data_IF_114690357882
#
_entry.id   IF_114690357882
#
_cell.length_a   1.000
_cell.length_b   1.000
_cell.length_c   1.000
_cell.angle_alpha   90.00
_cell.angle_beta   90.00
_cell.angle_gamma   90.00
#
_symmetry.space_group_name_H-M   'P 1'
#
loop_
_entity.id
_entity.type
_entity.pdbx_description
1 polymer ?
#
# COMPACT_ATOMS: atom_id res chain seq x y z
N UNK A 1 -40.66 -53.67 -46.98
CA UNK A 1 -40.38 -53.86 -45.58
C UNK A 1 -40.09 -52.30 -44.76
N UNK A 2 -41.58 -52.24 -44.13
CA UNK A 2 -42.00 -52.50 -43.26
C UNK A 2 -41.57 -52.94 -42.07
N UNK A 3 -42.35 -51.53 -41.00
CA UNK A 3 -42.45 -51.61 -39.34
C UNK A 3 -40.97 -51.21 -38.98
N UNK A 4 -40.76 -49.93 -38.01
CA UNK A 4 -42.27 -50.06 -36.70
C UNK A 4 -41.92 -48.30 -36.15
N UNK A 5 -43.52 -48.01 -36.42
CA UNK A 5 -44.07 -47.13 -35.45
C UNK A 5 -44.36 -47.21 -34.56
N UNK A 6 -44.53 -46.92 -33.47
CA UNK A 6 -45.11 -46.93 -31.79
C UNK A 6 -44.25 -46.64 -30.48
N UNK A 7 -45.01 -45.62 -30.01
CA UNK A 7 -46.04 -45.45 -29.28
C UNK A 7 -46.00 -43.92 -28.75
N UNK A 8 -46.89 -42.86 -28.82
CA UNK A 8 -47.25 -41.63 -28.39
C UNK A 8 -47.91 -41.71 -26.66
N UNK A 9 -47.83 -41.13 -26.33
CA UNK A 9 -48.64 -40.39 -25.02
C UNK A 9 -48.71 -40.91 -23.72
N UNK A 10 -48.67 -39.86 -22.47
CA UNK A 10 -49.17 -39.98 -21.43
C UNK A 10 -49.00 -38.17 -21.48
N UNK A 11 -49.56 -37.41 -21.34
CA UNK A 11 -50.21 -35.89 -20.76
C UNK A 11 -50.40 -35.93 -19.08
N UNK A 12 -49.83 -35.40 -18.49
CA UNK A 12 -50.76 -34.21 -17.35
C UNK A 12 -49.82 -33.84 -16.44
N UNK A 13 -50.41 -32.14 -16.70
CA UNK A 13 -50.42 -31.60 -15.77
C UNK A 13 -49.57 -31.01 -15.02
N UNK A 14 -48.70 -29.45 -15.24
CA UNK A 14 -47.69 -28.97 -14.19
C UNK A 14 -47.00 -27.70 -15.05
N UNK A 15 -47.62 -26.43 -15.02
CA UNK A 15 -47.89 -25.50 -15.18
C UNK A 15 -46.90 -24.80 -14.17
N UNK A 16 -45.41 -24.89 -14.23
CA UNK A 16 -44.85 -23.90 -13.67
C UNK A 16 -44.43 -22.91 -14.15
N UNK A 17 -44.96 -21.57 -13.95
CA UNK A 17 -44.05 -20.46 -14.42
C UNK A 17 -42.92 -20.27 -13.85
N UNK A 18 -42.34 -20.62 -14.91
CA UNK A 18 -40.52 -19.91 -15.01
C UNK A 18 -40.35 -18.62 -14.55
N UNK A 19 -40.55 -18.11 -13.66
CA UNK A 19 -40.05 -16.67 -13.03
C UNK A 19 -39.23 -16.63 -14.02
N UNK A 20 -38.48 -15.16 -14.62
CA UNK A 20 -37.38 -14.86 -15.20
C UNK A 20 -36.54 -14.89 -13.96
N UNK A 21 -35.31 -16.29 -14.44
CA UNK A 21 -34.11 -15.74 -13.47
C UNK A 21 -33.73 -14.26 -13.59
N UNK A 22 -33.43 -13.55 -12.50
CA UNK A 22 -33.58 -12.34 -12.64
C UNK A 22 -32.04 -12.22 -13.42
N UNK A 23 -31.87 -11.80 -14.76
CA UNK A 23 -30.82 -11.03 -15.39
C UNK A 23 -29.81 -10.62 -14.63
N UNK A 24 -28.82 -11.38 -13.81
CA UNK A 24 -27.80 -10.47 -13.27
C UNK A 24 -27.27 -9.41 -14.67
N UNK A 25 -27.78 -8.21 -14.39
CA UNK A 25 -27.03 -6.99 -15.44
C UNK A 25 -25.65 -6.88 -14.60
N UNK A 26 -25.18 -8.42 -15.52
CA UNK A 26 -23.37 -8.19 -14.79
C UNK A 26 -22.63 -7.07 -15.43
N UNK A 27 -22.95 -5.60 -14.77
CA UNK A 27 -21.68 -4.53 -14.76
C UNK A 27 -20.41 -5.16 -14.12
N UNK A 28 -19.07 -4.82 -14.34
CA UNK A 28 -18.26 -4.59 -13.36
C UNK A 28 -18.39 -3.81 -11.90
N UNK A 29 -17.82 -3.77 -11.18
CA UNK A 29 -18.16 -3.28 -9.85
C UNK A 29 -18.15 -1.72 -9.95
N UNK A 30 -18.96 -0.91 -10.08
CA UNK A 30 -18.32 0.73 -10.29
C UNK A 30 -17.16 1.35 -9.64
N UNK A 31 -16.24 0.92 -8.43
CA UNK A 31 -15.33 1.59 -8.06
C UNK A 31 -13.95 1.20 -8.97
N UNK A 32 -13.94 0.33 -9.98
CA UNK A 32 -13.37 0.18 -11.20
C UNK A 32 -12.43 1.43 -11.43
N UNK A 33 -14.06 1.91 -11.82
CA UNK A 33 -13.67 3.36 -12.77
C UNK A 33 -13.28 4.68 -11.92
N UNK A 34 -13.38 4.42 -10.70
CA UNK A 34 -13.40 5.71 -9.74
C UNK A 34 -12.35 5.75 -8.94
N UNK A 35 -11.86 7.47 -9.16
CA UNK A 35 -10.96 8.21 -8.13
C UNK A 35 -11.08 7.57 -6.54
N UNK A 36 -9.89 7.71 -5.96
CA UNK A 36 -10.46 7.68 -4.59
C UNK A 36 -11.28 8.26 -3.72
N UNK A 37 -11.79 10.01 -3.97
CA UNK A 37 -12.73 10.70 -3.68
C UNK A 37 -14.35 10.26 -4.29
N UNK A 38 -13.69 9.47 -5.48
CA UNK A 38 -15.40 9.18 -5.84
C UNK A 38 -16.11 7.13 -5.33
N UNK A 39 -15.12 6.97 -4.72
CA UNK A 39 -14.78 5.46 -3.68
C UNK A 39 -15.27 6.16 -2.30
N UNK A 40 -14.61 7.13 -2.26
CA UNK A 40 -14.86 7.54 -0.92
C UNK A 40 -16.81 7.77 -0.70
N UNK A 41 -17.13 8.60 -1.80
CA UNK A 41 -18.34 9.61 -1.96
C UNK A 41 -19.33 8.63 -2.30
N UNK A 42 -19.08 7.27 -3.17
CA UNK A 42 -19.43 6.03 -3.48
C UNK A 42 -20.66 5.27 -2.17
N UNK A 43 -19.55 5.31 -0.93
CA UNK A 43 -20.31 4.44 0.17
C UNK A 43 -20.81 5.44 1.25
N UNK A 44 -21.21 6.81 0.49
CA UNK A 44 -21.76 7.86 1.38
C UNK A 44 -20.76 8.96 2.42
N UNK A 45 -19.26 8.54 2.26
CA UNK A 45 -18.67 9.28 3.13
C UNK A 45 -18.46 10.79 2.33
N UNK A 46 -18.02 11.64 3.39
CA UNK A 46 -17.62 12.90 2.84
C UNK A 46 -15.74 12.85 1.93
N UNK A 47 -15.85 13.46 1.34
CA UNK A 47 -14.28 13.07 0.57
C UNK A 47 -14.02 14.77 0.04
N UNK A 48 -12.59 14.61 0.89
CA UNK A 48 -11.66 15.89 0.54
C UNK A 48 -10.74 15.70 0.00
N UNK A 49 -9.82 16.98 -0.77
CA UNK A 49 -9.24 16.70 -1.78
C UNK A 49 -7.94 17.99 -1.52
N UNK A 50 -6.52 17.82 -1.79
CA UNK A 50 -5.29 18.53 -0.92
C UNK A 50 -4.27 18.33 -2.20
N UNK A 51 -4.30 19.85 -2.56
CA UNK A 51 -2.60 19.31 -3.35
C UNK A 51 -1.60 19.94 -2.50
N UNK A 52 -0.82 18.96 -1.68
CA UNK A 52 0.86 19.17 -1.04
C UNK A 52 1.92 19.52 -1.86
N UNK A 53 2.52 20.75 -1.80
CA UNK A 53 3.66 20.72 -2.27
C UNK A 53 5.05 20.58 -1.47
N UNK A 54 5.52 19.75 -2.04
CA UNK A 54 7.51 19.48 -1.48
C UNK A 54 8.59 20.42 -1.60
N UNK A 55 9.15 20.49 -0.31
CA UNK A 55 10.16 21.26 -0.86
C UNK A 55 11.05 21.27 -2.15
N UNK A 56 11.29 20.46 -3.19
CA UNK A 56 11.95 20.12 -4.20
C UNK A 56 10.84 20.22 -5.05
N UNK A 57 9.38 20.53 -4.86
CA UNK A 57 8.88 20.65 -6.13
C UNK A 57 7.60 19.73 -6.51
N UNK A 58 7.69 18.35 -6.09
CA UNK A 58 6.50 17.96 -6.19
C UNK A 58 4.95 17.64 -5.54
N UNK A 59 3.96 17.38 -6.55
CA UNK A 59 2.48 18.15 -6.15
C UNK A 59 1.87 16.78 -5.28
N UNK A 60 1.93 16.53 -4.22
CA UNK A 60 1.31 15.52 -3.73
C UNK A 60 -0.38 15.56 -3.53
N UNK A 61 -1.28 14.40 -4.59
CA UNK A 61 -2.60 14.32 -4.14
C UNK A 61 -2.78 13.62 -2.49
N UNK A 62 -3.18 14.36 -1.82
CA UNK A 62 -4.32 13.85 -0.84
C UNK A 62 -5.55 13.84 -0.58
N UNK A 63 -5.65 12.60 0.13
CA UNK A 63 -7.44 12.53 0.15
C UNK A 63 -7.98 12.57 1.64
N UNK A 64 -8.75 13.07 1.71
CA UNK A 64 -9.15 13.03 3.56
C UNK A 64 -10.69 12.75 4.05
N UNK A 65 -11.10 12.35 5.05
CA UNK A 65 -12.33 12.20 5.02
C UNK A 65 -12.88 12.24 6.90
N UNK A 66 -13.25 13.75 6.29
CA UNK A 66 -13.11 14.16 7.94
C UNK A 66 -14.45 13.79 9.34
N UNK A 67 -15.40 12.74 8.14
CA UNK A 67 -15.94 12.34 9.99
C UNK A 67 -16.33 10.76 8.83
N UNK A 68 -17.22 10.27 9.62
CA UNK A 68 -18.01 8.75 9.10
C UNK A 68 -19.62 8.84 9.05
N UNK A 69 -19.69 7.89 8.21
CA UNK A 69 -21.27 8.53 8.02
C UNK A 69 -22.36 7.73 9.34
N UNK A 70 -22.01 6.87 10.40
CA UNK A 70 -22.63 7.10 11.41
C UNK A 70 -22.32 8.33 12.84
N UNK A 71 -21.21 8.77 12.23
CA UNK A 71 -21.11 10.01 13.40
C UNK A 71 -20.98 11.21 12.40
N UNK A 72 -22.52 11.45 12.16
CA UNK A 72 -23.23 12.89 10.88
C UNK A 72 -22.70 14.21 11.50
N UNK A 73 -22.20 14.68 13.26
CA UNK A 73 -22.02 15.84 13.66
C UNK A 73 -20.48 16.02 13.16
N UNK A 74 -20.32 17.01 12.85
CA UNK A 74 -18.86 17.40 12.62
C UNK A 74 -18.63 18.10 14.14
N UNK A 75 -17.16 17.13 14.68
CA UNK A 75 -16.91 17.39 16.20
C UNK A 75 -16.11 18.17 15.71
N UNK A 76 -15.86 19.57 16.35
CA UNK A 76 -13.75 19.84 15.99
C UNK A 76 -12.83 19.52 17.14
N UNK A 77 -11.45 19.16 16.37
CA UNK A 77 -10.53 18.56 17.21
C UNK A 77 -10.86 17.38 17.05
N UNK A 78 -11.54 16.63 16.14
CA UNK A 78 -11.21 15.07 16.06
C UNK A 78 -9.74 14.39 16.10
N UNK A 79 -9.49 13.36 16.55
CA UNK A 79 -7.92 13.13 16.56
C UNK A 79 -7.27 12.68 14.62
N UNK A 80 -6.30 12.92 14.33
CA UNK A 80 -5.99 13.27 12.52
C UNK A 80 -5.38 11.84 12.70
N UNK A 81 -5.74 10.63 12.00
CA UNK A 81 -4.85 9.61 11.80
C UNK A 81 -4.25 9.74 10.32
N UNK A 82 -3.44 10.07 10.16
CA UNK A 82 -2.22 9.37 8.63
C UNK A 82 -1.89 7.89 8.03
N UNK A 83 -2.60 7.81 7.26
CA UNK A 83 -2.54 6.49 6.06
C UNK A 83 -1.63 6.37 4.79
N UNK A 84 -0.47 5.81 5.15
CA UNK A 84 0.84 6.23 4.24
C UNK A 84 1.10 4.26 3.24
N UNK A 85 0.20 4.28 1.60
CA UNK A 85 0.40 3.17 0.99
C UNK A 85 2.14 2.28 1.04
N UNK A 86 1.74 1.31 0.46
CA UNK A 86 3.24 0.77 -0.11
C UNK A 86 3.74 0.71 -1.03
N UNK A 87 4.60 -0.18 -1.41
CA UNK A 87 5.13 -0.36 -2.76
C UNK A 87 4.02 -0.64 -3.97
N UNK A 88 3.97 0.51 -5.09
CA UNK A 88 3.37 0.01 -6.32
C UNK A 88 2.17 0.96 -5.77
N UNK A 89 1.79 0.99 -4.61
CA UNK A 89 0.51 1.23 -4.37
C UNK A 89 -0.19 2.77 -4.38
N UNK A 90 -1.20 2.89 -4.12
CA UNK A 90 -1.91 4.30 -3.66
C UNK A 90 -2.95 4.47 -2.78
N UNK A 91 -3.53 5.85 -2.01
CA UNK A 91 -4.15 5.89 -1.13
C UNK A 91 -5.44 4.98 -1.58
N UNK A 92 -5.95 4.90 -2.39
CA UNK A 92 -6.97 3.42 -2.28
C UNK A 92 -6.95 2.45 -2.06
N UNK A 93 -6.05 2.08 -1.12
CA UNK A 93 -5.67 0.39 -0.32
C UNK A 93 -6.20 1.11 0.73
N UNK A 94 -6.65 2.10 1.06
CA UNK A 94 -7.46 1.90 2.85
C UNK A 94 -8.92 2.23 2.59
N UNK A 95 -9.59 1.99 1.30
CA UNK A 95 -10.65 2.63 0.71
C UNK A 95 -11.43 1.77 -0.15
N UNK A 96 -10.44 0.69 -0.73
CA UNK A 96 -11.14 -0.40 -1.67
C UNK A 96 -11.77 -1.83 -1.69
N UNK A 97 -12.04 -1.84 -0.30
CA UNK A 97 -13.07 -3.06 0.33
C UNK A 97 -14.59 -2.10 1.11
N UNK A 98 -15.31 -3.19 1.50
CA UNK A 98 -16.47 -2.55 2.38
C UNK A 98 -16.34 -1.28 3.28
N UNK A 99 -17.01 -0.56 3.31
CA UNK A 99 -17.13 0.45 4.94
C UNK A 99 -16.60 -0.63 6.08
N UNK A 100 -17.20 -1.57 6.14
CA UNK A 100 -17.04 -2.30 7.47
C UNK A 100 -15.58 -3.09 7.28
N UNK A 101 -14.93 -3.16 6.50
CA UNK A 101 -13.57 -4.36 6.19
C UNK A 101 -12.82 -3.15 5.54
N UNK A 102 -12.62 -2.12 5.71
CA UNK A 102 -11.75 -0.92 4.87
C UNK A 102 -11.05 -0.14 6.29
N UNK A 103 -10.02 0.04 6.31
CA UNK A 103 -9.33 0.83 7.77
C UNK A 103 -9.76 2.27 7.32
N UNK A 104 -9.83 3.27 6.12
CA UNK A 104 -10.19 4.30 6.19
C UNK A 104 -11.39 4.63 6.86
N UNK A 105 -12.60 4.18 6.56
CA UNK A 105 -13.80 4.01 6.51
C UNK A 105 -13.84 3.33 8.01
N UNK A 106 -13.82 2.38 8.28
CA UNK A 106 -13.59 2.58 9.64
C UNK A 106 -13.08 3.23 10.91
N UNK A 107 -12.19 3.91 10.48
CA UNK A 107 -11.57 5.01 11.24
C UNK A 107 -12.75 6.10 11.34
N UNK A 108 -12.88 6.55 10.11
CA UNK A 108 -13.51 7.71 10.02
C UNK A 108 -15.31 7.07 11.07
N UNK A 109 -15.53 6.02 10.63
CA UNK A 109 -16.97 5.70 12.19
C UNK A 109 -16.68 5.63 12.95
N UNK A 110 -15.47 5.63 13.52
CA UNK A 110 -15.05 5.77 14.97
C UNK A 110 -14.60 6.51 15.32
N UNK A 111 -14.70 7.98 14.71
CA UNK A 111 -14.54 9.61 15.46
C UNK A 111 -13.00 9.87 14.43
N UNK A 112 -12.40 9.32 14.47
CA UNK A 112 -11.23 10.02 13.42
C UNK A 112 -10.88 11.02 11.99
N UNK A 113 -10.28 11.58 12.12
CA UNK A 113 -10.47 12.45 10.80
C UNK A 113 -9.11 11.69 10.32
N UNK A 114 -9.72 11.48 9.02
CA UNK A 114 -8.52 10.35 8.63
C UNK A 114 -7.81 11.20 7.49
N UNK A 115 -6.62 11.14 7.31
CA UNK A 115 -5.91 11.63 5.90
C UNK A 115 -5.41 10.61 5.17
N UNK A 116 -5.29 10.48 4.12
CA UNK A 116 -4.89 9.02 3.08
C UNK A 116 -3.53 9.64 2.36
N UNK A 117 -2.67 9.20 2.13
CA UNK A 117 -1.46 10.05 1.63
C UNK A 117 -1.10 9.42 -0.13
N UNK A 118 -0.44 10.15 -0.96
CA UNK A 118 0.32 9.42 -2.33
C UNK A 118 1.39 9.71 -2.33
N UNK A 119 2.32 8.98 -2.57
CA UNK A 119 4.39 8.96 -2.88
C UNK A 119 4.24 9.84 -3.64
N UNK A 120 5.13 10.74 -4.37
CA UNK A 120 5.27 11.16 -5.52
C UNK A 120 5.54 9.59 -6.72
N UNK A 121 5.02 10.17 -7.41
CA UNK A 121 5.17 9.41 -9.10
C UNK A 121 4.01 8.23 -9.42
N UNK A 122 3.15 7.89 -8.05
CA UNK A 122 2.16 7.02 -8.09
C UNK A 122 0.97 7.63 -8.86
N UNK A 123 -0.02 7.39 -9.69
CA UNK A 123 -1.38 7.90 -10.67
C UNK A 123 -1.77 9.23 -9.57
N UNK A 124 -1.90 9.66 -8.50
CA UNK A 124 -2.42 10.59 -8.14
C UNK A 124 -1.59 11.45 -7.81
N UNK A 125 -0.55 11.43 -7.54
CA UNK A 125 0.70 12.78 -7.41
C UNK A 125 2.17 12.64 -8.52
N UNK A 126 1.53 12.40 -9.97
CA UNK A 126 2.50 13.00 -10.96
C UNK A 126 2.44 13.91 -11.58
N UNK A 127 2.63 15.06 -10.31
CA UNK A 127 2.95 16.58 -10.91
C UNK A 127 4.14 17.20 -10.05
N UNK A 128 4.85 18.50 -10.69
CA UNK A 128 5.73 18.98 -10.57
C UNK A 128 5.69 20.53 -11.05
N UNK A 129 6.27 20.94 -10.09
CA UNK A 129 6.29 22.41 -10.17
C UNK A 129 6.93 23.15 -11.58
N UNK A 130 8.25 22.36 -11.64
CA UNK A 130 9.15 22.56 -12.67
C UNK A 130 9.56 21.49 -13.89
N UNK A 131 9.24 20.57 -13.20
CA UNK A 131 9.86 18.67 -13.77
C UNK A 131 8.57 18.37 -14.93
N UNK A 132 8.52 17.87 -15.78
CA UNK A 132 7.64 17.15 -16.58
C UNK A 132 7.56 15.73 -16.26
N UNK A 133 6.53 14.80 -16.09
CA UNK A 133 6.60 13.51 -15.96
C UNK A 133 7.41 12.89 -16.92
N UNK A 134 7.40 13.04 -18.42
CA UNK A 134 7.99 12.38 -19.43
C UNK A 134 9.27 12.41 -19.47
N UNK A 135 9.86 13.41 -18.39
CA UNK A 135 11.42 13.21 -18.69
C UNK A 135 11.91 12.88 -17.26
N UNK A 136 13.21 12.20 -17.51
CA UNK A 136 13.90 11.36 -16.45
C UNK A 136 14.43 12.01 -15.59
N UNK A 137 13.93 13.16 -15.27
CA UNK A 137 14.56 14.09 -14.26
C UNK A 137 13.35 14.61 -13.15
N UNK A 138 12.20 13.98 -13.49
CA UNK A 138 11.12 13.76 -12.64
C UNK A 138 11.16 12.43 -11.93
N UNK A 139 12.26 11.38 -12.79
CA UNK A 139 11.95 10.05 -11.42
C UNK A 139 13.20 9.61 -11.19
N UNK A 140 13.73 10.83 -10.69
CA UNK A 140 15.49 10.93 -10.11
C UNK A 140 14.87 10.37 -9.08
N UNK A 141 14.33 9.49 -7.74
CA UNK A 141 13.75 9.80 -7.01
C UNK A 141 13.64 7.96 -6.12
N UNK A 142 13.65 7.89 -4.69
CA UNK A 142 13.39 6.88 -4.57
C UNK A 142 12.70 6.94 -3.03
N UNK A 143 12.53 5.90 -1.99
CA UNK A 143 11.51 5.93 -0.88
C UNK A 143 12.69 6.45 -0.24
N UNK A 144 13.84 7.20 -0.07
CA UNK A 144 14.27 8.36 0.37
C UNK A 144 13.96 9.51 0.14
N UNK A 145 13.09 9.99 -1.07
CA UNK A 145 13.01 11.07 -1.50
C UNK A 145 11.67 11.59 -0.82
N UNK A 146 10.97 10.20 -0.54
CA UNK A 146 9.51 9.92 -0.15
C UNK A 146 9.34 10.17 1.57
N UNK A 147 11.14 9.35 2.17
CA UNK A 147 10.90 10.13 3.63
C UNK A 147 11.11 11.58 4.05
N UNK A 148 11.74 12.01 3.27
CA UNK A 148 12.88 12.89 3.14
C UNK A 148 12.24 14.22 2.79
N UNK A 149 10.81 14.31 1.47
CA UNK A 149 10.02 15.37 1.32
C UNK A 149 8.92 15.04 1.10
N UNK A 150 8.21 14.38 1.23
CA UNK A 150 6.93 13.79 1.34
C UNK A 150 6.57 13.54 2.51
N UNK A 151 6.71 12.83 3.23
CA UNK A 151 6.64 12.79 4.56
C UNK A 151 6.43 14.14 5.18
N UNK A 152 7.19 14.93 5.63
CA UNK A 152 7.56 16.43 6.02
C UNK A 152 6.76 17.21 5.37
N UNK A 153 6.23 17.34 4.60
CA UNK A 153 5.26 17.90 3.78
C UNK A 153 4.09 17.96 4.06
N UNK A 154 3.70 16.81 4.02
CA UNK A 154 2.05 16.25 4.21
C UNK A 154 2.24 16.20 5.80
N UNK A 155 2.96 15.47 7.08
CA UNK A 155 2.72 15.83 7.95
C UNK A 155 2.37 17.66 8.61
N UNK A 156 3.37 18.20 7.65
CA UNK A 156 3.02 19.63 8.49
C UNK A 156 1.90 20.15 7.80
N UNK A 157 1.40 20.12 7.00
CA UNK A 157 0.29 20.49 6.26
C UNK A 157 -0.93 19.83 6.90
N UNK A 158 -1.19 18.08 7.79
CA UNK A 158 -2.06 17.95 8.16
C UNK A 158 -1.73 18.51 9.53
N UNK A 159 -0.91 18.84 10.08
CA UNK A 159 -0.87 19.55 11.72
C UNK A 159 -1.32 21.03 11.42
N UNK A 160 -1.07 21.58 10.77
CA UNK A 160 -1.61 23.27 10.16
C UNK A 160 -3.37 22.92 10.06
N UNK A 161 -3.29 22.58 8.83
CA UNK A 161 -4.60 22.54 8.29
C UNK A 161 -5.80 21.93 9.69
N UNK A 162 -5.00 21.23 10.58
CA UNK A 162 -5.97 20.56 11.46
C UNK A 162 -6.00 21.15 13.07
N UNK A 163 -4.43 21.73 13.15
CA UNK A 163 -4.43 22.84 14.45
C UNK A 163 -3.80 21.91 15.01
N UNK A 164 -3.92 20.35 15.09
CA UNK A 164 -3.01 19.41 15.98
C UNK A 164 -1.77 19.18 16.43
N UNK A 165 -1.38 19.19 17.07
CA UNK A 165 0.43 19.16 17.46
C UNK A 165 0.50 17.96 16.95
N UNK A 166 -0.32 16.69 17.55
CA UNK A 166 0.41 15.62 17.16
C UNK A 166 -0.92 14.30 16.05
N UNK A 167 -0.26 13.70 15.20
CA UNK A 167 -1.64 12.83 14.90
C UNK A 167 -0.93 11.43 15.06
N UNK A 168 -2.12 10.62 14.87
CA UNK A 168 -1.25 8.92 14.02
C UNK A 168 -0.32 8.64 12.94
N UNK A 169 -0.02 7.85 12.78
CA UNK A 169 0.36 7.15 11.90
C UNK A 169 0.32 5.94 11.62
N UNK A 170 -0.31 5.45 10.08
CA UNK A 170 -0.62 4.04 9.80
C UNK A 170 0.52 4.50 8.58
N UNK A 171 1.24 3.09 8.70
CA UNK A 171 2.22 2.81 7.21
C UNK A 171 2.23 1.15 7.28
N UNK A 172 1.60 0.98 5.45
CA UNK A 172 1.72 -0.62 5.18
C UNK A 172 3.03 -0.82 4.09
N UNK A 173 3.60 -1.59 4.51
CA UNK A 173 4.83 -2.24 3.69
C UNK A 173 6.11 -1.18 3.30
N UNK A 174 6.45 -0.42 1.84
CA UNK A 174 7.55 0.47 2.07
C UNK A 174 6.61 1.96 2.69
N UNK A 175 5.75 2.07 3.30
CA UNK A 175 4.82 3.38 3.74
C UNK A 175 5.11 2.71 5.24
N UNK A 176 6.09 2.03 5.63
CA UNK A 176 6.33 1.92 7.32
C UNK A 176 8.07 2.19 7.16
N UNK A 177 8.38 1.95 5.93
CA UNK A 177 9.97 2.21 5.60
C UNK A 177 10.52 3.42 5.86
N UNK A 178 9.46 4.26 5.11
CA UNK A 178 9.50 5.67 4.78
C UNK A 178 9.12 6.32 5.88
N UNK A 179 8.49 6.04 6.84
CA UNK A 179 8.31 6.43 8.58
C UNK A 179 9.72 6.05 9.15
N UNK A 180 9.89 4.68 9.01
CA UNK A 180 11.22 4.27 9.96
C UNK A 180 12.49 5.59 9.22
N UNK A 181 12.70 5.44 8.45
CA UNK A 181 13.67 6.67 7.97
C UNK A 181 13.51 7.76 8.44
N UNK A 182 12.03 8.27 8.24
CA UNK A 182 11.88 9.70 8.41
C UNK A 182 12.35 10.12 10.14
N UNK A 183 11.40 9.30 10.83
CA UNK A 183 11.04 9.34 12.20
C UNK A 183 12.20 9.10 13.09
N UNK A 184 13.86 8.24 12.42
CA UNK A 184 14.82 7.92 13.05
C UNK A 184 15.85 9.53 12.38
N UNK A 185 15.53 10.05 11.97
CA UNK A 185 16.31 11.14 11.36
C UNK A 185 16.09 12.41 11.37
N UNK A 186 14.88 12.97 11.64
CA UNK A 186 14.09 14.09 11.68
C UNK A 186 13.27 14.37 13.03
N UNK A 187 13.82 14.15 14.16
CA UNK A 187 13.72 14.00 15.12
C UNK A 187 12.12 15.18 15.58
N UNK A 188 12.27 16.39 15.03
CA UNK A 188 11.00 17.66 15.00
C UNK A 188 9.96 16.83 14.55
N UNK A 189 9.90 16.36 13.24
CA UNK A 189 8.63 15.72 12.57
C UNK A 189 8.47 14.19 13.31
N UNK A 190 9.22 14.12 13.81
CA UNK A 190 8.89 12.47 14.84
C UNK A 190 8.18 13.35 15.97
N UNK A 191 8.26 14.03 16.66
CA UNK A 191 7.90 15.21 17.68
C UNK A 191 6.41 15.25 17.19
N UNK A 192 5.99 15.17 16.22
CA UNK A 192 4.48 15.40 16.11
C UNK A 192 4.03 14.36 16.03
N UNK A 193 4.92 12.85 15.43
CA UNK A 193 3.71 11.49 15.77
C UNK A 193 3.50 11.45 17.28
N UNK A 194 2.11 11.03 17.30
CA UNK A 194 1.44 10.54 18.63
C UNK A 194 1.81 8.81 18.60
N UNK A 195 1.74 7.75 17.77
CA UNK A 195 1.89 6.85 17.45
C UNK A 195 2.03 5.82 16.07
N UNK A 196 3.05 5.01 16.11
CA UNK A 196 3.51 4.22 14.24
C UNK A 196 2.53 3.38 14.72
N UNK A 197 1.78 3.06 13.74
CA UNK A 197 1.33 1.67 13.23
C UNK A 197 1.73 0.95 12.51
N UNK A 198 2.95 -0.45 12.03
CA UNK A 198 3.69 -0.68 11.17
C UNK A 198 3.08 -1.53 11.09
N UNK A 199 2.58 -1.77 9.46
CA UNK A 199 1.66 -3.15 8.98
C UNK A 199 2.75 -3.80 7.91
N UNK A 200 2.89 -4.97 7.93
CA UNK A 200 4.36 -5.35 7.13
C UNK A 200 5.08 -4.92 6.75
N UNK A 201 5.98 -4.99 8.26
CA UNK A 201 6.69 -3.46 8.28
C UNK A 201 7.94 -4.55 7.48
N UNK A 202 8.65 -3.00 6.76
CA UNK A 202 10.17 -3.30 5.91
C UNK A 202 11.64 -2.67 6.29
N UNK A 203 12.20 -2.93 6.97
CA UNK A 203 13.32 -1.85 6.94
C UNK A 203 14.27 -2.60 6.32
N UNK A 204 14.67 -3.83 6.60
CA UNK A 204 15.33 -4.79 5.96
C UNK A 204 14.74 -5.61 4.97
N UNK A 205 14.58 -6.08 3.32
CA UNK A 205 14.57 -6.95 2.44
C UNK A 205 15.70 -8.30 2.26
N UNK A 206 16.98 -8.74 3.70
CA UNK A 206 17.43 -9.56 3.12
C UNK A 206 17.53 -10.98 2.96
N UNK A 207 16.39 -11.36 3.79
CA UNK A 207 15.60 -13.22 3.76
C UNK A 207 14.65 -13.23 3.27
N UNK A 208 13.83 -11.90 2.24
CA UNK A 208 12.52 -12.03 1.88
C UNK A 208 12.61 -12.97 0.88
N UNK A 209 11.59 -13.55 0.36
CA UNK A 209 11.19 -14.56 -0.38
C UNK A 209 10.48 -14.57 -1.39
N UNK A 210 10.26 -13.15 -1.72
CA UNK A 210 9.41 -12.35 -2.70
C UNK A 210 9.85 -12.39 -3.84
N UNK A 211 9.10 -12.46 -4.92
CA UNK A 211 9.85 -12.35 -6.61
C UNK A 211 10.36 -11.42 -6.32
N UNK A 212 10.43 -9.70 -5.93
CA UNK A 212 11.29 -8.91 -6.08
C UNK A 212 12.47 -9.11 -5.39
N UNK A 213 13.16 -9.95 -4.95
CA UNK A 213 14.21 -10.32 -4.65
C UNK A 213 14.99 -10.89 -6.03
N UNK A 214 14.03 -11.05 -7.58
CA UNK A 214 14.81 -11.57 -8.65
C UNK A 214 15.57 -9.98 -9.07
N UNK A 215 15.28 -8.89 -9.05
CA UNK A 215 15.68 -7.84 -9.25
C UNK A 215 17.14 -7.44 -8.57
N UNK A 216 17.57 -8.27 -7.39
CA UNK A 216 18.80 -8.03 -6.48
C UNK A 216 20.04 -8.57 -7.80
N UNK A 217 19.44 -10.10 -8.15
CA UNK A 217 20.31 -10.69 -9.06
C UNK A 217 21.07 -9.97 -10.38
N UNK A 218 20.08 -9.07 -10.77
CA UNK A 218 20.42 -8.51 -12.07
C UNK A 218 21.49 -7.28 -11.73
N UNK A 219 22.44 -7.17 -12.37
CA UNK A 219 23.27 -5.96 -12.11
C UNK A 219 22.79 -4.36 -12.51
N UNK A 220 22.68 -3.84 -11.48
CA UNK A 220 22.43 -2.23 -11.76
C UNK A 220 21.97 -2.01 -13.13
N UNK A 221 23.08 -1.94 -13.88
CA UNK A 221 23.29 -1.53 -15.30
C UNK A 221 22.52 -1.96 -15.99
N UNK A 222 22.18 -3.13 -16.31
CA UNK A 222 20.86 -3.83 -16.42
C UNK A 222 19.63 -3.73 -16.27
N UNK A 223 19.46 -3.67 -15.07
CA UNK A 223 18.14 -2.61 -14.79
C UNK A 223 17.90 -1.14 -15.62
N UNK A 224 19.05 -0.46 -15.33
CA UNK A 224 18.53 0.69 -16.50
C UNK A 224 18.13 0.74 -17.72
N UNK A 225 18.91 -0.53 -18.16
CA UNK A 225 18.69 -0.82 -19.64
C UNK A 225 17.31 -1.64 -19.79
N UNK A 226 17.10 -2.20 -19.11
CA UNK A 226 15.62 -3.26 -19.39
C UNK A 226 14.48 -1.95 -19.02
N UNK A 227 14.60 -1.27 -18.25
CA UNK A 227 13.17 -0.76 -17.60
C UNK A 227 13.31 0.98 -17.84
N UNK A 228 14.65 1.68 -18.05
CA UNK A 228 14.69 2.52 -18.79
C UNK A 228 14.81 3.86 -16.85
N UNK A 229 14.58 4.54 -17.33
CA UNK A 229 15.01 5.74 -16.31
C UNK A 229 13.86 6.74 -15.64
N UNK A 230 12.69 6.25 -16.02
CA UNK A 230 11.42 6.56 -15.98
C UNK A 230 10.85 6.09 -14.93
N UNK A 231 9.28 6.22 -14.88
CA UNK A 231 8.46 5.05 -14.43
C UNK A 231 8.49 3.61 -14.70
N UNK A 232 8.59 2.93 -13.44
CA UNK A 232 8.29 1.13 -13.87
C UNK A 232 6.71 0.64 -14.15
N UNK A 233 6.75 1.02 -15.37
CA UNK A 233 5.65 0.63 -16.14
C UNK A 233 5.59 -0.91 -16.16
N UNK A 234 4.88 -1.84 -15.96
CA UNK A 234 5.40 -3.33 -16.13
C UNK A 234 4.32 -3.72 -17.14
N UNK A 235 5.01 -4.13 -18.21
CA UNK A 235 4.71 -4.81 -19.72
C UNK A 235 4.69 -6.25 -18.98
N UNK A 236 4.23 -6.91 -20.30
CA UNK A 236 3.65 -8.10 -20.06
C UNK A 236 5.10 -9.05 -20.40
N UNK A 237 6.08 -8.42 -20.91
CA UNK A 237 7.49 -9.48 -20.41
C UNK A 237 7.66 -9.51 -19.04
N UNK A 238 7.62 -8.50 -18.58
CA UNK A 238 8.38 -8.55 -17.33
C UNK A 238 7.12 -9.04 -16.05
N UNK A 239 5.83 -9.19 -15.97
CA UNK A 239 5.24 -10.14 -15.69
C UNK A 239 5.52 -11.29 -15.44
N UNK A 240 5.62 -11.87 -16.71
CA UNK A 240 6.19 -13.23 -17.24
C UNK A 240 7.95 -13.62 -16.50
N UNK A 241 8.31 -12.25 -16.45
CA UNK A 241 9.55 -12.68 -15.70
C UNK A 241 9.56 -12.80 -14.17
N UNK A 242 8.70 -12.08 -13.81
CA UNK A 242 8.65 -12.20 -12.25
C UNK A 242 7.89 -13.70 -12.10
N UNK A 243 7.01 -14.02 -13.65
CA UNK A 243 5.73 -14.93 -12.87
C UNK A 243 6.10 -16.40 -12.94
N UNK A 244 7.46 -16.66 -13.43
CA UNK A 244 7.62 -18.04 -14.23
C UNK A 244 7.84 -19.08 -12.90
N UNK A 245 8.60 -18.84 -11.62
CA UNK A 245 8.86 -19.52 -11.03
C UNK A 245 7.87 -19.88 -9.48
N UNK A 246 6.44 -18.81 -9.15
CA UNK A 246 6.05 -18.39 -8.14
C UNK A 246 4.16 -19.08 -7.98
N UNK A 247 3.62 -18.92 -10.05
CA UNK A 247 2.51 -19.06 -10.11
C UNK A 247 2.25 -20.44 -10.98
N UNK A 248 3.11 -21.15 -11.04
CA UNK A 248 3.51 -22.68 -11.39
C UNK A 248 2.39 -23.73 -11.24
N UNK A 249 2.10 -23.52 -9.96
CA UNK A 249 1.69 -25.03 -9.18
C UNK A 249 0.35 -24.77 -8.77
N UNK A 250 -1.16 -23.96 -9.46
CA UNK A 250 -2.42 -24.21 -9.27
C UNK A 250 -2.97 -23.48 -10.53
N UNK A 251 -4.40 -23.21 -10.84
CA UNK A 251 -4.93 -22.82 -12.01
C UNK A 251 -4.39 -21.46 -12.10
N UNK A 252 -3.72 -20.61 -12.67
CA UNK A 252 -3.42 -19.23 -13.29
C UNK A 252 -4.52 -18.36 -12.04
N UNK A 253 -4.38 -18.11 -11.10
CA UNK A 253 -5.09 -16.96 -10.99
C UNK A 253 -5.09 -15.82 -11.14
N UNK A 254 -6.11 -15.37 -11.95
CA UNK A 254 -6.20 -13.79 -12.58
C UNK A 254 -4.64 -12.89 -11.94
N UNK A 255 -5.05 -12.99 -10.74
CA UNK A 255 -3.79 -12.14 -9.56
C UNK A 255 -2.85 -12.71 -10.04
N UNK A 256 -2.00 -13.53 -10.62
CA UNK A 256 -0.66 -13.67 -11.12
C UNK A 256 -0.10 -13.23 -12.53
N UNK A 257 -1.15 -12.91 -13.08
CA UNK A 257 -0.95 -11.70 -14.46
C UNK A 257 -0.82 -10.28 -13.84
N UNK A 258 -1.02 -10.06 -12.36
CA UNK A 258 -0.83 -8.64 -12.09
C UNK A 258 0.86 -8.69 -11.28
N UNK A 259 1.64 -7.56 -11.59
CA UNK A 259 2.71 -7.17 -10.86
C UNK A 259 2.77 -7.29 -9.75
N UNK A 260 1.53 -6.29 -9.04
CA UNK A 260 1.75 -5.72 -8.01
C UNK A 260 1.23 -7.18 -6.81
N UNK A 261 0.02 -8.23 -6.96
CA UNK A 261 -0.17 -9.10 -6.45
C UNK A 261 1.30 -10.02 -6.41
N UNK A 262 1.87 -10.42 -7.65
CA UNK A 262 3.17 -10.90 -7.58
C UNK A 262 4.39 -10.83 -6.69
N UNK A 263 4.61 -9.13 -6.88
CA UNK A 263 5.52 -9.04 -5.90
C UNK A 263 5.35 -8.94 -4.46
N UNK A 264 4.18 -8.64 -4.32
CA UNK A 264 3.72 -8.61 -3.00
C UNK A 264 3.44 -9.65 -2.03
N UNK A 265 2.67 -11.29 -2.79
CA UNK A 265 2.16 -12.07 -2.22
C UNK A 265 0.15 -11.87 -1.92
N UNK A 266 -0.16 -12.62 -1.99
CA UNK A 266 -1.08 -12.95 -1.68
C UNK A 266 -1.97 -13.80 -0.84
N UNK A 267 -3.29 -14.44 0.11
CA UNK A 267 -3.83 -15.14 0.38
C UNK A 267 -5.05 -15.51 -0.40
N UNK A 268 -5.62 -16.09 -1.20
CA UNK A 268 -6.55 -16.41 -2.33
C UNK A 268 -7.97 -17.10 -1.09
N UNK A 269 -7.53 -17.86 -0.30
CA UNK A 269 -8.20 -17.74 0.79
C UNK A 269 -9.45 -16.66 1.64
N UNK A 270 -8.62 -15.18 2.02
CA UNK A 270 -8.27 -14.60 2.86
C UNK A 270 -8.77 -13.00 1.99
N UNK A 271 -8.85 -13.37 0.57
CA UNK A 271 -9.11 -12.08 -0.26
C UNK A 271 -10.12 -12.28 -1.04
N UNK A 272 -11.31 -11.00 -1.00
CA UNK A 272 -12.52 -10.47 -1.51
C UNK A 272 -12.36 -11.51 -3.09
N UNK A 273 -12.46 -12.44 -4.18
CA UNK A 273 -12.31 -12.94 -5.48
C UNK A 273 -13.09 -11.90 -5.66
N UNK A 274 -14.38 -11.49 -5.44
CA UNK A 274 -15.70 -10.76 -6.58
C UNK A 274 -14.65 -9.41 -6.33
N UNK A 275 -14.17 -8.78 -5.75
CA UNK A 275 -13.53 -7.65 -6.01
C UNK A 275 -11.75 -7.23 -6.54
N UNK A 276 -11.56 -8.57 -7.03
CA UNK A 276 -10.44 -8.49 -7.81
C UNK A 276 -9.71 -7.10 -9.21
N UNK A 277 -10.87 -7.08 -9.59
CA UNK A 277 -11.24 -5.96 -10.87
C UNK A 277 -10.88 -4.66 -9.98
N UNK A 278 -11.11 -4.08 -8.96
CA UNK A 278 -11.18 -3.23 -8.38
C UNK A 278 -9.65 -3.22 -7.79
N UNK A 279 -9.21 -3.84 -7.39
CA UNK A 279 -7.37 -3.89 -6.98
C UNK A 279 -6.79 -4.14 -8.05
N UNK A 280 -7.03 -5.14 -9.12
CA UNK A 280 -5.80 -4.85 -10.58
C UNK A 280 -6.00 -3.90 -10.94
N UNK A 281 -7.20 -2.72 -11.03
CA UNK A 281 -7.42 -1.64 -11.43
C UNK A 281 -6.44 -0.47 -10.74
N UNK A 282 -6.86 -0.95 -9.69
CA UNK A 282 -6.11 0.67 -8.74
C UNK A 282 -4.38 0.36 -8.38
N UNK A 283 -3.93 -0.88 -8.61
CA UNK A 283 -2.99 -1.51 -8.45
C UNK A 283 -2.13 -2.26 -9.46
N UNK A 284 -0.91 -1.78 -9.59
CA UNK A 284 0.03 -0.96 -9.62
C UNK A 284 -0.47 0.27 -9.62
N UNK A 285 -0.34 1.00 -8.94
CA UNK A 285 -0.43 2.95 -9.22
C UNK A 285 0.72 3.51 -9.87
N UNK A 286 2.38 3.13 -9.74
CA UNK A 286 3.21 3.53 -10.32
C UNK A 286 4.22 3.95 -9.19
N UNK A 287 5.53 4.15 -9.77
CA UNK A 287 6.76 4.43 -9.01
C UNK A 287 7.90 4.77 -9.96
N UNK A 288 9.11 5.29 -9.74
CA UNK A 288 10.45 5.27 -10.43
C UNK A 288 11.05 3.78 -10.41
N UNK A 289 11.31 4.02 -11.32
CA UNK A 289 12.55 2.39 -11.69
C UNK A 289 13.96 3.03 -10.91
N UNK A 290 14.01 3.85 -10.40
CA UNK A 290 15.10 4.28 -9.31
C UNK A 290 15.13 3.72 -8.11
N UNK A 291 13.56 3.58 -7.47
CA UNK A 291 12.68 2.94 -5.99
C UNK A 291 13.08 1.64 -6.37
N UNK A 292 13.03 1.11 -7.49
CA UNK A 292 13.20 -0.45 -7.60
C UNK A 292 14.40 -0.67 -7.66
N UNK A 293 15.26 -0.12 -7.92
CA UNK A 293 17.35 -0.14 -7.80
C UNK A 293 17.10 -0.14 -6.74
N UNK A 294 16.68 0.89 -6.04
CA UNK A 294 17.01 1.22 -4.14
C UNK A 294 16.52 -0.57 -3.50
N UNK A 295 15.39 -0.59 -4.09
CA UNK A 295 14.98 -2.09 -2.87
C UNK A 295 15.78 -3.20 -4.09
N UNK A 296 16.45 -3.27 -4.93
CA UNK A 296 17.09 -3.93 -5.41
C UNK A 296 18.54 -4.61 -4.77
N UNK A 297 18.94 -2.56 -3.89
CA UNK A 297 20.49 -2.77 -3.07
C UNK A 297 19.88 -3.14 -2.22
N UNK A 298 19.04 -3.16 -1.53
CA UNK A 298 18.36 -3.32 0.11
C UNK A 298 18.53 -4.78 -0.03
N UNK A 299 18.17 -5.69 -0.99
CA UNK A 299 18.56 -7.34 -1.10
C UNK A 299 20.00 -7.70 -0.61
N UNK A 300 20.68 -6.68 -1.18
CA UNK A 300 21.92 -6.60 -1.08
C UNK A 300 23.20 -6.17 0.23
N UNK A 301 22.06 -5.46 1.18
CA UNK A 301 22.31 -4.96 1.95
C UNK A 301 21.84 -5.31 3.48
N UNK A 302 22.33 -5.96 4.65
CA UNK A 302 21.45 -6.37 5.89
C UNK A 302 20.75 -5.44 6.70
N UNK A 303 20.90 -4.18 6.22
CA UNK A 303 21.06 -2.48 6.76
C UNK A 303 19.62 -1.67 5.70
N UNK A 304 19.06 -1.24 6.56
CA UNK A 304 18.44 0.11 6.10
C UNK A 304 18.95 1.17 5.79
N UNK A 305 19.29 1.36 4.18
CA UNK A 305 20.17 2.44 4.03
C UNK A 305 19.77 3.27 3.10
N UNK A 306 20.33 4.37 2.45
CA UNK A 306 20.19 5.73 1.47
C UNK A 306 20.37 5.12 0.38
N UNK A 307 20.04 5.42 -0.91
CA UNK A 307 20.14 4.97 -2.31
C UNK A 307 21.80 5.05 -2.37
N UNK A 308 21.92 3.98 -2.82
CA UNK A 308 23.45 3.93 -3.20
C UNK A 308 23.67 4.75 -5.04
N UNK A 309 24.18 6.16 -5.31
CA UNK A 309 24.18 6.82 -6.27
C UNK A 309 25.37 6.33 -7.02
N UNK A 310 26.28 5.33 -6.47
CA UNK A 310 27.83 5.35 -6.49
C UNK A 310 28.61 6.21 -6.31
N UNK A 311 30.26 5.11 -5.67
CA UNK A 311 31.08 6.42 -5.02
C UNK A 311 30.90 8.03 -5.06
N UNK A 312 31.22 8.06 -6.94
CA UNK A 312 30.68 9.59 -7.00
C UNK A 312 29.71 10.17 -6.76
N UNK A 313 28.26 9.64 -6.97
CA UNK A 313 27.19 9.95 -6.59
C UNK A 313 26.69 10.46 -5.45
N UNK A 314 27.36 9.39 -4.36
CA UNK A 314 27.34 9.35 -3.01
C UNK A 314 27.87 10.41 -2.63
N UNK A 315 28.75 11.18 -2.79
CA UNK A 315 29.82 12.51 -2.61
C UNK A 315 28.78 13.56 -2.86
N UNK A 316 28.20 13.60 -4.17
CA UNK A 316 27.88 14.65 -4.41
C UNK A 316 26.25 14.74 -3.35
N UNK A 317 25.36 13.91 -3.13
CA UNK A 317 24.45 13.72 -2.15
C UNK A 317 24.80 13.90 -1.22
N UNK A 318 25.46 13.24 -0.11
CA UNK A 318 25.70 12.65 0.79
C UNK A 318 27.07 12.89 1.82
N UNK A 319 27.83 13.79 0.90
CA UNK A 319 29.13 13.97 1.58
C UNK A 319 29.98 13.03 2.11
N UNK A 320 29.71 11.31 1.74
CA UNK A 320 30.60 10.65 2.15
C UNK A 320 30.65 9.64 0.60
N UNK A 321 31.44 8.35 0.94
CA UNK A 321 31.48 7.76 -0.59
C UNK A 321 29.92 6.35 -0.20
N UNK A 322 29.63 6.49 0.50
CA UNK A 322 28.66 4.92 0.52
C UNK A 322 27.51 6.00 1.12
N UNK A 323 26.37 5.19 0.89
CA UNK A 323 24.94 5.63 1.05
C UNK A 323 24.94 5.39 3.05
N UNK A 324 24.85 6.57 3.50
CA UNK A 324 24.46 6.74 5.33
C UNK A 324 22.97 5.78 5.46
N UNK A 325 23.60 5.24 6.89
CA UNK A 325 22.40 4.04 7.40
C UNK A 325 21.53 4.87 8.16
N UNK A 326 20.34 4.33 7.99
CA UNK A 326 18.76 4.73 8.78
C UNK A 326 19.00 3.97 10.11
N UNK A 327 18.93 4.63 11.31
CA UNK A 327 19.57 3.96 12.29
C UNK A 327 17.97 3.81 13.21
N UNK A 328 16.99 2.54 13.31
CA UNK A 328 15.83 2.47 13.90
C UNK A 328 16.18 2.80 14.58
N UNK A 329 17.17 2.39 15.89
CA UNK A 329 16.78 2.97 16.76
C UNK A 329 17.30 4.41 17.76
N UNK A 330 17.16 4.95 16.75
CA UNK A 330 17.09 6.50 16.75
C UNK A 330 15.31 6.58 16.52
N UNK A 331 14.71 6.17 16.22
CA UNK A 331 13.54 6.16 16.58
C UNK A 331 12.72 6.18 17.54
N UNK A 332 12.24 6.95 18.50
CA UNK A 332 11.68 7.27 19.52
C UNK A 332 10.43 7.22 19.64
N UNK A 333 9.44 7.14 18.36
CA UNK A 333 8.28 6.85 18.23
C UNK A 333 7.42 5.83 18.87
N UNK A 334 6.65 5.77 19.89
CA UNK A 334 6.17 4.66 20.60
C UNK A 334 5.74 3.74 19.26
N UNK A 335 5.91 2.32 19.02
CA UNK A 335 5.40 1.80 17.54
C UNK A 335 4.72 0.52 18.28
N UNK A 336 3.34 0.35 17.37
CA UNK A 336 2.75 -1.01 17.48
C UNK A 336 2.77 -1.51 16.22
N UNK A 337 3.08 -2.50 16.21
CA UNK A 337 3.64 -3.50 15.06
C UNK A 337 2.47 -4.68 14.51
N UNK A 338 2.34 -5.15 13.50
CA UNK A 338 1.44 -6.45 12.62
C UNK A 338 2.48 -7.16 11.88
N UNK A 339 2.55 -8.15 11.83
CA UNK A 339 3.46 -9.11 11.00
C UNK A 339 2.72 -10.08 10.44
N UNK A 340 2.57 -10.53 9.23
CA UNK A 340 2.06 -11.81 8.92
C UNK A 340 3.09 -13.15 8.88
N UNK A 341 2.62 -14.20 9.03
CA UNK A 341 3.83 -15.30 9.44
C UNK A 341 4.04 -16.29 8.09
N UNK A 342 2.87 -16.00 6.78
CA UNK A 342 3.52 -16.22 5.19
C UNK A 342 4.34 -15.00 4.66
N UNK A 343 4.11 -13.70 4.71
CA UNK A 343 4.68 -12.88 4.67
C UNK A 343 5.72 -13.03 3.81
N UNK A 344 5.67 -12.79 2.24
CA UNK A 344 6.69 -13.02 1.66
C UNK A 344 8.01 -11.82 1.52
N UNK A 345 7.18 -10.41 1.10
CA UNK A 345 8.00 -9.30 1.22
C UNK A 345 8.64 -8.82 2.52
N UNK A 346 7.65 -8.47 3.47
CA UNK A 346 7.97 -8.27 5.23
C UNK A 346 8.08 -9.64 5.81
N UNK A 347 9.57 -10.38 5.40
CA UNK A 347 9.39 -11.94 5.98
C UNK A 347 9.60 -12.02 7.34
N UNK A 348 8.95 -13.09 8.02
CA UNK A 348 9.30 -12.82 9.45
C UNK A 348 10.48 -12.83 9.99
N UNK A 349 11.42 -13.60 9.54
CA UNK A 349 13.30 -13.40 9.83
C UNK A 349 13.18 -11.85 9.71
N UNK A 350 13.40 -10.78 8.80
CA UNK A 350 13.37 -9.34 8.72
C UNK A 350 12.73 -8.96 9.66
N UNK A 351 11.90 -9.24 10.07
CA UNK A 351 10.58 -9.14 11.19
C UNK A 351 10.97 -9.26 12.45
N UNK A 352 11.85 -10.49 13.03
CA UNK A 352 12.14 -10.61 13.33
C UNK A 352 13.50 -9.79 14.81
N UNK A 353 14.41 -9.58 13.42
CA UNK A 353 15.55 -8.43 13.42
C UNK A 353 14.90 -7.23 14.24
N UNK A 354 13.80 -6.78 13.11
CA UNK A 354 13.32 -5.25 12.98
C UNK A 354 13.16 -5.01 14.28
N UNK A 355 12.04 -5.89 15.37
CA UNK A 355 11.64 -6.35 16.63
C UNK A 355 12.72 -5.66 17.60
N UNK A 356 13.76 -6.07 17.45
CA UNK A 356 15.00 -6.15 18.37
C UNK A 356 15.70 -4.53 18.05
N UNK A 357 15.48 -4.03 17.14
CA UNK A 357 16.13 -2.45 17.05
C UNK A 357 14.91 -1.45 17.13
N UNK A 358 13.85 -1.60 17.82
CA UNK A 358 12.62 -0.46 17.82
C UNK A 358 12.64 -0.07 19.48
N UNK A 359 13.09 0.87 20.28
CA UNK A 359 13.51 1.42 21.52
C UNK A 359 11.79 1.27 22.13
N UNK A 360 10.77 1.73 21.35
CA UNK A 360 9.66 1.88 21.86
C UNK A 360 8.42 1.42 21.13
N UNK A 361 8.97 -0.33 21.41
CA UNK A 361 7.83 -1.22 21.05
C UNK A 361 6.84 -1.11 21.91
N UNK A 362 5.50 -0.86 21.89
CA UNK A 362 4.17 -0.81 22.84
C UNK A 362 3.53 -2.12 22.35
N UNK A 363 3.43 -2.26 21.03
CA UNK A 363 2.72 -3.83 20.68
C UNK A 363 3.26 -4.59 19.48
N UNK A 364 3.44 -5.86 19.24
CA UNK A 364 3.68 -6.62 18.23
C UNK A 364 2.32 -7.70 18.56
N UNK A 365 1.70 -8.37 17.27
CA UNK A 365 0.89 -9.33 16.80
C UNK A 365 1.49 -9.75 15.70
N UNK A 366 1.83 -11.28 15.54
CA UNK A 366 2.03 -11.68 14.74
C UNK A 366 1.04 -12.93 13.99
N UNK A 367 0.24 -12.94 12.73
CA UNK A 367 -0.78 -13.53 12.75
C UNK A 367 -0.44 -14.28 11.24
N UNK A 368 -0.48 -16.12 11.67
CA UNK A 368 0.42 -16.79 11.03
C UNK A 368 0.16 -17.09 9.62
N UNK A 369 -1.03 -16.79 9.57
CA UNK A 369 -1.96 -17.30 8.30
C UNK A 369 -1.57 -16.22 7.41
N UNK A 370 -1.56 -14.75 7.19
CA UNK A 370 -1.03 -13.60 6.62
C UNK A 370 -0.11 -13.72 5.99
N UNK A 371 -0.52 -13.19 4.77
CA UNK A 371 0.49 -12.81 3.57
C UNK A 371 0.80 -11.43 3.49
N UNK A 372 1.47 -11.09 2.41
CA UNK A 372 1.52 -9.48 2.50
C UNK A 372 0.22 -8.27 1.92
N UNK A 373 -0.19 -8.62 1.49
CA UNK A 373 -1.49 -7.84 1.21
C UNK A 373 -2.82 -8.14 2.14
N UNK A 374 -2.62 -9.18 3.19
CA UNK A 374 -3.97 -9.41 3.97
C UNK A 374 -4.30 -7.73 4.83
N UNK A 375 -2.96 -7.02 5.30
CA UNK A 375 -2.88 -6.01 5.84
C UNK A 375 -3.32 -4.85 5.50
N UNK A 376 -4.50 -5.30 4.00
CA UNK A 376 -4.71 -3.72 3.14
C UNK A 376 -6.64 -4.40 3.22
N UNK A 377 -6.22 -6.02 2.57
CA UNK A 377 -7.51 -6.59 1.77
C UNK A 377 -8.05 -8.06 2.57
N UNK A 378 -7.25 -8.18 3.27
CA UNK A 378 -7.64 -9.49 3.97
C UNK A 378 -9.09 -9.03 4.97
N UNK A 379 -10.00 -10.56 4.85
CA UNK A 379 -11.62 -10.35 4.93
C UNK A 379 -11.60 -10.23 6.32
N UNK A 380 -10.51 -10.81 7.18
CA UNK A 380 -10.51 -10.85 8.78
C UNK A 380 -9.44 -9.83 9.14
N UNK A 381 -9.43 -8.59 8.45
CA UNK A 381 -8.38 -7.55 9.00
C UNK A 381 -9.47 -6.67 9.78
N UNK A 382 -10.25 -6.75 9.71
CA UNK A 382 -11.06 -5.93 10.71
C UNK A 382 -11.07 -6.75 12.01
N UNK A 383 -10.88 -7.58 12.58
CA UNK A 383 -11.10 -8.39 13.36
C UNK A 383 -9.42 -8.37 14.52
N UNK A 384 -8.84 -9.20 13.27
CA UNK A 384 -7.19 -9.26 13.40
C UNK A 384 -6.59 -7.63 13.55
N UNK A 385 -6.56 -7.43 13.19
CA UNK A 385 -5.77 -5.94 13.38
C UNK A 385 -6.75 -4.56 13.41
N UNK A 386 -7.66 -4.29 12.75
CA UNK A 386 -8.15 -3.17 12.60
C UNK A 386 -9.04 -2.41 14.04
N UNK A 387 -9.60 -3.50 14.69
CA UNK A 387 -10.36 -3.51 16.08
C UNK A 387 -9.19 -2.57 17.27
N UNK A 388 -8.40 -3.48 16.91
CA UNK A 388 -6.58 -3.23 18.26
C UNK A 388 -6.56 -2.03 18.06
N UNK A 389 -6.50 -1.89 16.89
CA UNK A 389 -5.34 -0.84 16.46
C UNK A 389 -6.48 0.74 16.77
N UNK A 390 -7.55 0.61 16.75
CA UNK A 390 -8.74 1.35 16.80
C UNK A 390 -8.60 1.72 18.29
N UNK A 391 -8.88 0.57 19.08
CA UNK A 391 -8.98 0.75 20.63
C UNK A 391 -7.20 1.27 20.84
N UNK A 392 -6.18 0.97 20.58
CA UNK A 392 -5.14 1.66 21.23
C UNK A 392 -5.11 3.21 20.91
N UNK A 393 -5.40 3.36 19.80
CA UNK A 393 -6.03 5.12 19.55
C UNK A 393 -6.49 5.79 20.25
N UNK A 394 -7.90 5.90 20.99
CA UNK A 394 -8.60 5.75 21.72
C UNK A 394 -8.26 5.82 22.60
N UNK A 395 -7.35 4.60 23.68
CA UNK A 395 -7.05 5.01 24.47
C UNK A 395 -5.79 6.20 24.94
N UNK A 396 -5.12 6.76 23.70
CA UNK A 396 -3.76 8.23 23.63
C UNK A 396 -5.03 9.02 23.00
N UNK A 397 -6.12 9.48 22.53
CA UNK A 397 -7.06 10.40 22.12
C UNK A 397 -6.85 11.75 23.22
#
# INVERSE_FOLDING_TARGET
>A
MAWLVFSLALITFGMAECRPSCKEDGGLDPEVNMNISEIIRHWGYPAEEFEVVTDDGYILSINRIPHGVKYQAWQEGKPAVFLQHGLLAAGSNWVTNLPNTSLGFLLADNGFDVWIGNSRGNTWSRKHKHLNPDTKEYWEFSHDEMAKKDLPAVINFITETTGQKQIFYVGHSQGTTIAFMAFSTMPELASKIKMFFALAPVATVALTKSPMTKLSFIPEFLIWDLFGRKDFFPQNELIKFFATEFCSRKPLSVLCGNVFFLLCGFDEKNLNMSRTPVYTTHCPAGTSVQNMVHWAQGVKTDKLTAYDYGKTGNMAHYNQSTPPVYNIQDMMVPTALWSGGQDTLADPQDVALLLTQIPKLVYHRNIEHWEHLDFIWGLDAPQEMYSKMIEMMREHV
#
